data_IF_435475775175
#
_entry.id   IF_435475775175
#
_cell.length_a   1.000
_cell.length_b   1.000
_cell.length_c   1.000
_cell.angle_alpha   90.00
_cell.angle_beta   90.00
_cell.angle_gamma   90.00
#
_symmetry.space_group_name_H-M   'P 1'
#
loop_
_entity.id
_entity.type
_entity.pdbx_description
1 polymer ?
#
# COMPACT_ATOMS: atom_id res chain seq x y z
N UNK A 1 17.36 23.49 12.83
CA UNK A 1 18.11 22.42 13.81
C UNK A 1 17.64 21.84 14.98
N UNK A 2 16.52 23.20 15.95
CA UNK A 2 15.86 22.37 17.09
C UNK A 2 15.15 21.93 16.92
N UNK A 3 14.00 21.27 15.73
CA UNK A 3 13.52 20.00 15.22
C UNK A 3 14.32 18.68 15.30
N UNK A 4 15.04 19.12 15.27
CA UNK A 4 15.90 17.76 14.58
C UNK A 4 16.09 17.68 16.27
N UNK A 5 16.43 18.16 16.69
CA UNK A 5 17.10 17.56 18.65
C UNK A 5 15.76 17.68 19.36
N UNK A 6 15.21 18.23 19.16
CA UNK A 6 13.99 18.02 19.94
C UNK A 6 12.97 16.43 19.07
N UNK A 7 13.46 16.21 18.08
CA UNK A 7 12.93 14.80 17.22
C UNK A 7 13.78 13.06 17.62
N UNK A 8 14.81 13.78 18.66
CA UNK A 8 15.99 12.96 18.95
C UNK A 8 15.75 12.73 20.10
N UNK A 9 15.00 14.04 21.09
CA UNK A 9 14.99 13.72 22.11
C UNK A 9 13.90 12.59 22.49
N UNK A 10 12.66 12.85 21.57
CA UNK A 10 11.39 11.95 21.83
C UNK A 10 11.75 10.45 21.11
N UNK A 11 12.94 10.01 20.64
CA UNK A 11 13.44 8.93 20.21
C UNK A 11 13.32 7.62 21.16
N UNK A 12 12.53 7.04 21.34
CA UNK A 12 12.92 6.01 22.55
C UNK A 12 13.65 5.39 22.35
N UNK A 13 14.69 5.52 23.38
CA UNK A 13 16.19 4.82 23.61
C UNK A 13 15.57 3.61 24.53
N UNK A 14 15.57 2.55 24.75
CA UNK A 14 15.83 1.43 25.64
C UNK A 14 17.18 0.70 25.38
N UNK A 15 18.04 1.28 26.64
CA UNK A 15 19.56 0.56 26.23
C UNK A 15 19.32 -1.26 26.33
N UNK A 16 20.15 -1.81 25.30
CA UNK A 16 20.68 -2.89 26.04
C UNK A 16 22.17 -3.54 26.16
N UNK A 17 22.33 -4.33 26.72
CA UNK A 17 23.91 -4.74 27.05
C UNK A 17 24.80 -5.10 25.76
N UNK A 18 24.00 -4.72 25.00
CA UNK A 18 25.19 -4.95 23.51
C UNK A 18 25.42 -3.57 22.10
N UNK A 19 24.48 -2.65 23.04
CA UNK A 19 24.21 -1.05 22.24
C UNK A 19 23.38 -0.23 22.72
N UNK A 20 24.03 0.86 23.19
CA UNK A 20 23.63 2.02 24.33
C UNK A 20 22.52 2.74 23.57
N UNK A 21 22.61 3.21 22.31
CA UNK A 21 21.78 4.10 22.09
C UNK A 21 21.18 4.27 20.84
N UNK A 22 21.07 3.58 20.03
CA UNK A 22 20.19 3.52 18.39
C UNK A 22 19.80 2.13 17.85
N UNK A 23 20.20 1.13 18.39
CA UNK A 23 19.88 -0.32 17.37
C UNK A 23 17.94 -0.42 17.63
N UNK A 24 17.36 0.27 18.10
CA UNK A 24 16.15 -0.54 18.39
C UNK A 24 14.85 0.47 17.65
N UNK A 25 15.05 1.34 17.07
CA UNK A 25 14.18 2.40 16.09
C UNK A 25 14.40 2.69 15.08
N UNK A 26 13.56 2.44 13.77
CA UNK A 26 13.97 3.36 12.15
C UNK A 26 13.36 4.69 13.00
N UNK A 27 14.00 5.85 12.63
CA UNK A 27 13.82 7.33 12.38
C UNK A 27 13.56 7.69 10.96
N UNK A 28 12.77 8.65 10.58
CA UNK A 28 12.40 9.26 9.42
C UNK A 28 12.50 10.78 9.82
N UNK A 29 13.32 11.33 9.20
CA UNK A 29 13.34 12.71 9.38
C UNK A 29 13.33 13.26 8.03
N UNK A 30 11.57 14.20 7.49
CA UNK A 30 11.37 14.63 5.97
C UNK A 30 11.28 16.00 6.08
N UNK A 31 12.61 16.70 5.40
CA UNK A 31 11.85 18.18 4.92
C UNK A 31 11.32 18.27 3.75
N UNK A 32 10.29 19.02 3.65
CA UNK A 32 9.65 19.30 2.33
C UNK A 32 9.87 20.73 1.87
N UNK A 33 10.83 20.56 0.89
CA UNK A 33 11.12 22.02 0.37
C UNK A 33 9.82 22.57 -1.35
N UNK A 34 9.71 23.52 -0.57
CA UNK A 34 8.60 24.26 -1.80
C UNK A 34 9.24 25.77 -2.13
N UNK A 35 9.31 25.39 -3.94
CA UNK A 35 10.07 26.44 -4.02
C UNK A 35 9.19 26.71 -5.48
N UNK A 36 9.09 28.31 -5.37
CA UNK A 36 8.55 28.90 -6.70
C UNK A 36 9.67 30.17 -7.19
N UNK A 37 9.65 30.35 -8.20
CA UNK A 37 10.32 31.88 -8.95
C UNK A 37 9.79 33.10 -8.79
N UNK A 38 10.44 34.00 -7.61
CA UNK A 38 10.07 35.03 -7.48
C UNK A 38 9.53 36.24 -8.35
N UNK A 39 9.77 35.68 -9.62
CA UNK A 39 9.28 36.80 -10.50
C UNK A 39 8.06 36.24 -11.49
N UNK A 40 7.80 35.08 -11.50
CA UNK A 40 6.29 34.13 -11.92
C UNK A 40 5.13 34.48 -11.01
N UNK A 41 4.39 35.44 -10.65
CA UNK A 41 3.39 35.21 -9.63
C UNK A 41 2.59 34.04 -9.84
N UNK A 42 2.04 33.39 -10.95
CA UNK A 42 1.32 32.64 -11.34
C UNK A 42 2.30 31.06 -12.09
N UNK A 43 3.73 30.97 -11.36
CA UNK A 43 4.73 30.28 -12.34
C UNK A 43 4.87 29.04 -11.30
N UNK A 44 4.78 27.53 -11.83
CA UNK A 44 5.25 26.24 -11.51
C UNK A 44 6.00 26.65 -10.05
N UNK A 45 5.21 25.72 -8.65
CA UNK A 45 5.57 25.56 -7.85
C UNK A 45 6.46 24.22 -7.95
N UNK A 46 7.69 24.32 -7.31
CA UNK A 46 8.28 22.80 -7.40
C UNK A 46 8.00 22.34 -5.93
N UNK A 47 8.07 21.14 -5.81
CA UNK A 47 8.35 20.17 -4.49
C UNK A 47 9.39 19.07 -4.57
N UNK A 48 9.94 19.46 -3.47
CA UNK A 48 11.09 18.36 -3.44
C UNK A 48 11.04 17.92 -1.49
N UNK A 49 11.14 16.64 -1.61
CA UNK A 49 10.99 15.83 -0.24
C UNK A 49 12.95 15.11 -0.36
N UNK A 50 12.89 15.73 0.44
CA UNK A 50 14.07 15.24 1.37
C UNK A 50 14.14 14.38 2.50
N UNK A 51 14.43 12.58 2.27
CA UNK A 51 14.03 12.37 3.38
C UNK A 51 15.64 11.94 4.05
N UNK A 52 16.15 11.99 5.20
CA UNK A 52 16.77 11.08 5.75
C UNK A 52 16.10 10.20 6.91
N UNK A 53 17.04 8.81 6.73
CA UNK A 53 16.32 7.73 7.28
C UNK A 53 17.31 7.17 7.82
N UNK A 54 17.49 7.19 9.25
CA UNK A 54 18.08 6.32 10.20
C UNK A 54 17.50 4.93 10.67
N UNK A 55 18.28 3.75 9.94
CA UNK A 55 17.35 2.47 10.59
C UNK A 55 18.07 1.74 11.65
N UNK A 56 17.49 1.10 12.17
CA UNK A 56 17.65 0.34 12.98
C UNK A 56 18.60 -1.04 13.10
N UNK A 57 19.46 -1.08 13.78
CA UNK A 57 20.64 -2.26 13.44
C UNK A 57 19.49 -3.40 12.97
N UNK A 58 20.90 -4.32 11.73
CA UNK A 58 20.47 -5.44 11.39
C UNK A 58 20.85 -7.01 12.26
N UNK A 59 21.22 -6.78 13.20
CA UNK A 59 21.49 -7.41 14.00
C UNK A 59 20.68 -8.65 14.52
N UNK A 60 20.94 -10.12 14.14
CA UNK A 60 20.32 -10.94 14.35
C UNK A 60 20.06 -11.19 16.09
N UNK A 61 18.78 -11.10 16.16
CA UNK A 61 17.87 -11.11 17.40
C UNK A 61 18.67 -12.37 18.25
N UNK A 62 18.90 -13.43 18.07
CA UNK A 62 19.30 -15.08 18.93
C UNK A 62 20.69 -14.31 19.41
N UNK A 63 21.37 -13.24 18.89
CA UNK A 63 22.67 -13.04 19.25
C UNK A 63 23.01 -12.39 20.25
N UNK A 64 21.63 -11.56 20.78
CA UNK A 64 21.25 -10.77 21.74
C UNK A 64 21.30 -11.18 23.10
N UNK A 65 21.01 -12.60 23.52
CA UNK A 65 20.93 -13.05 24.78
C UNK A 65 19.88 -12.40 24.89
N UNK A 66 18.33 -11.73 24.26
CA UNK A 66 17.20 -11.44 24.97
C UNK A 66 16.27 -12.10 24.62
N UNK A 67 15.59 -12.07 26.15
CA UNK A 67 14.25 -12.70 26.69
C UNK A 67 13.02 -12.07 27.29
N UNK A 68 12.04 -12.63 27.27
CA UNK A 68 10.74 -12.01 27.22
C UNK A 68 10.15 -10.84 26.05
N UNK A 69 9.88 -9.43 26.50
CA UNK A 69 9.09 -8.24 25.89
C UNK A 69 10.38 -7.85 24.94
N UNK A 70 11.91 -8.03 25.13
CA UNK A 70 12.66 -8.27 24.53
C UNK A 70 13.08 -8.60 23.59
N UNK A 71 12.98 -9.67 23.48
CA UNK A 71 12.74 -10.62 22.02
C UNK A 71 11.71 -10.32 21.29
N UNK A 72 10.43 -10.04 21.70
CA UNK A 72 9.23 -9.64 20.94
C UNK A 72 9.42 -8.32 19.99
N UNK A 73 10.08 -7.43 20.66
CA UNK A 73 10.70 -5.82 20.41
C UNK A 73 11.34 -6.55 19.10
N UNK A 74 12.60 -6.99 19.39
CA UNK A 74 13.86 -7.27 18.50
C UNK A 74 13.20 -8.09 17.43
N UNK A 75 12.26 -9.07 17.52
CA UNK A 75 11.94 -9.62 16.41
C UNK A 75 10.83 -8.85 15.69
N UNK A 76 10.75 -8.03 16.33
CA UNK A 76 9.55 -6.68 15.44
C UNK A 76 10.39 -5.82 14.33
N UNK A 77 11.55 -5.21 15.44
CA UNK A 77 12.32 -4.56 14.53
C UNK A 77 13.25 -5.20 12.99
N UNK A 78 13.86 -6.45 12.83
CA UNK A 78 14.09 -7.21 12.13
C UNK A 78 13.31 -7.54 11.17
N UNK A 79 12.01 -8.02 11.60
CA UNK A 79 11.09 -8.27 10.81
C UNK A 79 11.15 -7.23 9.35
N UNK A 80 10.98 -6.01 10.14
CA UNK A 80 10.80 -4.91 8.94
C UNK A 80 12.14 -4.46 8.02
N UNK A 81 13.40 -4.69 8.49
CA UNK A 81 14.76 -4.86 7.54
C UNK A 81 14.45 -6.26 7.08
N UNK A 82 14.05 -7.53 7.34
CA UNK A 82 14.13 -8.26 6.41
C UNK A 82 12.85 -8.27 5.45
N UNK A 83 11.41 -7.44 5.59
CA UNK A 83 11.17 -6.87 4.68
C UNK A 83 11.39 -6.06 3.47
N UNK A 84 12.38 -5.06 4.03
CA UNK A 84 12.99 -4.43 3.02
C UNK A 84 13.91 -5.08 2.31
N UNK A 85 14.56 -5.92 2.84
CA UNK A 85 15.73 -7.07 2.26
C UNK A 85 14.68 -7.78 0.89
N UNK A 86 13.59 -8.28 1.24
CA UNK A 86 13.02 -8.88 0.00
C UNK A 86 12.49 -7.94 -0.51
N UNK A 87 12.00 -6.82 -0.41
CA UNK A 87 11.41 -5.95 -1.51
C UNK A 87 12.46 -5.27 -2.27
N UNK A 88 13.33 -5.12 -1.94
CA UNK A 88 14.71 -4.92 -2.64
C UNK A 88 15.28 -6.10 -3.46
N UNK A 89 15.42 -7.57 -3.16
CA UNK A 89 15.08 -8.61 -3.71
C UNK A 89 14.39 -8.99 -5.21
N UNK A 90 12.92 -8.47 -4.75
CA UNK A 90 12.11 -8.18 -5.64
C UNK A 90 11.86 -7.12 -6.85
N UNK A 91 12.52 -5.84 -6.89
CA UNK A 91 13.10 -5.03 -7.13
C UNK A 91 14.16 -5.34 -8.00
N UNK A 92 15.27 -6.26 -7.71
CA UNK A 92 16.79 -6.09 -8.37
C UNK A 92 16.39 -7.47 -9.46
N UNK A 93 15.26 -8.49 -8.86
CA UNK A 93 14.68 -9.43 -9.41
C UNK A 93 13.35 -8.98 -10.95
N UNK A 94 13.74 -7.64 -10.73
CA UNK A 94 12.72 -7.36 -11.91
C UNK A 94 11.06 -7.79 -11.72
N UNK A 95 10.49 -8.02 -10.85
CA UNK A 95 9.07 -8.78 -10.05
C UNK A 95 7.76 -7.60 -10.59
N UNK A 96 7.02 -7.95 -11.14
CA UNK A 96 6.24 -6.85 -11.31
C UNK A 96 5.43 -6.30 -9.78
N UNK A 97 4.85 -7.52 -9.46
CA UNK A 97 4.57 -7.45 -7.94
C UNK A 97 5.68 -7.39 -6.69
N UNK A 98 5.35 -6.12 -6.09
CA UNK A 98 6.49 -5.80 -4.74
C UNK A 98 5.59 -5.41 -3.31
N UNK A 99 6.26 -6.58 -2.57
CA UNK A 99 5.71 -6.73 -1.19
C UNK A 99 5.82 -5.45 -0.43
N UNK A 100 5.82 -4.26 -0.70
CA UNK A 100 5.79 -2.87 0.06
C UNK A 100 4.79 -3.11 1.35
N UNK A 101 3.85 -3.84 1.00
CA UNK A 101 2.85 -3.36 2.25
C UNK A 101 3.17 -4.74 3.64
N UNK A 102 4.06 -5.00 3.71
CA UNK A 102 4.45 -6.32 4.54
C UNK A 102 4.88 -5.25 5.20
N UNK A 103 5.41 -4.20 6.18
CA UNK A 103 5.88 -3.33 6.41
C UNK A 103 5.81 -1.66 6.59
N UNK A 104 5.52 -0.97 7.75
CA UNK A 104 5.02 0.20 7.48
C UNK A 104 6.39 0.55 6.92
N UNK A 105 7.70 0.52 7.39
CA UNK A 105 8.84 0.82 6.62
C UNK A 105 9.20 1.42 5.17
N UNK A 106 8.87 -0.33 4.71
CA UNK A 106 8.95 -0.22 3.01
C UNK A 106 7.61 0.43 2.57
N UNK A 107 6.60 0.91 3.09
CA UNK A 107 5.79 1.49 2.74
C UNK A 107 5.62 3.21 2.63
N UNK A 108 7.00 3.49 3.78
CA UNK A 108 7.18 4.92 3.45
C UNK A 108 8.60 4.91 2.83
N UNK A 109 8.93 3.85 2.63
CA UNK A 109 10.14 3.80 1.56
C UNK A 109 9.93 3.41 0.01
N UNK A 110 8.37 3.24 -0.16
CA UNK A 110 8.35 2.61 -1.75
C UNK A 110 8.38 3.96 -2.57
N UNK A 111 8.71 5.31 -2.24
CA UNK A 111 9.05 6.39 -3.52
C UNK A 111 10.60 6.42 -3.46
N UNK A 112 11.73 5.31 -2.34
CA UNK A 112 13.04 5.68 -2.60
C UNK A 112 13.46 4.43 -3.15
N UNK A 113 12.24 3.28 -3.22
CA UNK A 113 12.79 1.90 -3.88
C UNK A 113 11.66 1.71 -4.99
N UNK A 114 12.21 1.75 -6.29
CA UNK A 114 11.47 1.37 -7.36
C UNK A 114 10.58 2.61 -7.76
N UNK A 115 10.62 3.67 -6.72
CA UNK A 115 9.72 4.85 -6.98
C UNK A 115 9.95 6.38 -7.47
N UNK A 116 9.61 7.31 -7.12
CA UNK A 116 9.78 8.44 -7.25
C UNK A 116 10.83 9.59 -6.75
N UNK A 117 12.41 8.59 -6.23
CA UNK A 117 13.38 9.58 -5.36
C UNK A 117 14.34 9.50 -6.25
N UNK A 118 15.20 10.21 -5.75
CA UNK A 118 16.95 9.68 -6.09
C UNK A 118 16.98 9.31 -4.50
N UNK A 119 17.78 8.11 -4.81
CA UNK A 119 17.99 6.97 -3.63
C UNK A 119 19.75 6.95 -3.09
N UNK A 120 20.04 7.52 -1.65
CA UNK A 120 21.15 6.80 -1.81
C UNK A 120 21.35 6.20 -0.36
N UNK A 121 21.90 4.53 -0.33
CA UNK A 121 21.72 3.83 0.98
C UNK A 121 23.34 3.88 1.50
N UNK A 122 24.09 4.13 2.80
CA UNK A 122 24.94 4.01 3.31
C UNK A 122 25.07 2.94 4.09
N UNK A 123 25.54 1.82 3.84
CA UNK A 123 26.35 0.48 4.49
C UNK A 123 26.79 0.75 5.42
N UNK A 124 26.61 0.33 6.89
CA UNK A 124 27.82 0.67 8.18
C UNK A 124 28.44 -0.63 8.26
N UNK A 125 29.33 -0.72 8.04
CA UNK A 125 30.08 -2.10 8.86
C UNK A 125 30.63 -2.45 9.40
N UNK A 126 31.55 -3.55 10.34
CA UNK A 126 32.53 -3.66 11.41
C UNK A 126 33.19 -4.74 11.22
N UNK A 127 34.34 -4.81 11.66
CA UNK A 127 35.62 -5.74 11.64
C UNK A 127 35.10 -6.68 13.12
N UNK A 128 34.56 -6.48 13.88
CA UNK A 128 34.31 -6.86 15.17
C UNK A 128 33.40 -8.17 14.57
N UNK A 129 32.25 -8.40 13.94
CA UNK A 129 31.06 -8.90 13.77
C UNK A 129 30.95 -9.44 12.21
N UNK A 130 32.45 -10.29 11.93
CA UNK A 130 32.42 -10.88 10.56
C UNK A 130 30.96 -11.58 9.79
N UNK A 131 30.55 -12.40 10.28
CA UNK A 131 29.36 -12.60 9.54
C UNK A 131 28.30 -11.69 9.57
N UNK A 132 28.04 -10.46 10.33
CA UNK A 132 26.84 -9.83 10.12
C UNK A 132 27.14 -8.37 9.37
N UNK A 133 28.68 -8.64 9.48
CA UNK A 133 29.21 -7.88 8.04
C UNK A 133 28.78 -8.08 6.76
N UNK A 134 28.98 -9.19 6.73
CA UNK A 134 28.92 -9.60 5.32
C UNK A 134 27.30 -9.48 4.78
N UNK A 135 26.67 -9.58 5.45
CA UNK A 135 25.37 -9.28 4.91
C UNK A 135 25.22 -7.86 4.23
N UNK A 136 25.44 -6.50 4.51
CA UNK A 136 25.79 -5.86 4.28
C UNK A 136 26.15 -5.17 3.14
N UNK A 137 27.47 -5.88 2.47
CA UNK A 137 27.45 -5.61 0.93
C UNK A 137 26.51 -6.31 0.10
N UNK A 138 26.44 -7.69 0.42
CA UNK A 138 24.82 -8.51 -0.39
C UNK A 138 24.15 -7.55 -0.61
N UNK A 139 23.87 -6.92 0.60
CA UNK A 139 22.44 -5.88 0.57
C UNK A 139 22.82 -5.24 -0.50
N UNK A 140 23.81 -4.02 -0.21
CA UNK A 140 24.51 -3.46 -1.46
C UNK A 140 24.65 -3.32 -2.63
N UNK A 141 25.22 -4.56 -2.88
CA UNK A 141 25.21 -5.04 -4.12
C UNK A 141 23.52 -5.37 -5.40
N UNK A 142 22.24 -5.65 -4.07
CA UNK A 142 21.22 -6.44 -4.28
C UNK A 142 20.52 -4.93 -4.93
N UNK A 143 20.77 -3.66 -3.73
CA UNK A 143 20.50 -2.68 -3.96
C UNK A 143 21.00 -1.73 -5.25
N UNK A 144 22.32 -1.80 -5.85
CA UNK A 144 22.45 -1.40 -6.91
C UNK A 144 22.13 -1.33 -8.15
N UNK A 145 21.41 -2.69 -8.29
CA UNK A 145 20.69 -3.03 -9.50
C UNK A 145 19.02 -2.54 -9.54
N UNK A 146 18.51 -2.22 -8.37
CA UNK A 146 17.02 -1.32 -8.17
C UNK A 146 16.93 -0.06 -8.77
N UNK A 147 15.74 -0.14 -9.65
CA UNK A 147 16.18 1.22 -10.82
C UNK A 147 14.64 1.87 -10.30
N UNK A 148 14.81 3.23 -10.22
CA UNK A 148 14.22 4.33 -9.73
C UNK A 148 13.55 4.91 -10.88
N UNK A 149 12.31 5.34 -10.65
CA UNK A 149 11.85 6.27 -12.03
C UNK A 149 11.74 7.61 -11.85
N UNK A 150 12.68 8.14 -11.69
CA UNK A 150 12.51 10.10 -10.99
C UNK A 150 11.70 10.79 -12.22
N UNK A 151 10.98 11.59 -11.49
CA UNK A 151 10.41 12.82 -12.25
C UNK A 151 10.51 13.67 -11.01
N UNK A 152 10.60 15.27 -11.39
CA UNK A 152 10.31 16.33 -10.68
C UNK A 152 9.06 16.75 -10.46
N UNK A 153 8.37 16.88 -9.14
CA UNK A 153 7.13 17.35 -8.94
C UNK A 153 7.27 18.75 -9.14
N UNK A 154 5.85 19.11 -10.33
CA UNK A 154 5.97 20.24 -10.27
C UNK A 154 4.32 20.36 -10.44
N UNK A 155 4.15 21.27 -9.40
CA UNK A 155 2.34 22.09 -9.26
C UNK A 155 2.51 23.04 -9.92
N UNK A 156 2.23 23.22 -11.28
CA UNK A 156 1.63 24.13 -11.77
C UNK A 156 -0.41 24.21 -11.79
N UNK A 157 -0.95 25.08 -11.77
CA UNK A 157 -1.90 25.35 -12.11
C UNK A 157 -1.82 25.74 -14.03
N UNK A 158 -1.02 24.78 -14.57
CA UNK A 158 -1.12 24.91 -15.99
C UNK A 158 -2.26 23.87 -16.97
N UNK A 159 -2.54 24.85 -17.90
CA UNK A 159 -3.61 24.79 -18.61
C UNK A 159 -3.95 23.19 -18.79
N UNK A 160 -2.75 21.93 -18.84
CA UNK A 160 -2.68 20.60 -19.41
C UNK A 160 -3.02 20.42 -17.64
N UNK A 161 -2.40 20.78 -16.83
CA UNK A 161 -3.04 19.85 -15.57
C UNK A 161 -4.75 20.05 -15.45
N UNK A 162 -5.21 21.28 -16.10
CA UNK A 162 -6.96 21.94 -16.02
C UNK A 162 -7.45 20.52 -17.14
N UNK A 163 -6.77 21.06 -18.05
CA UNK A 163 -7.45 20.05 -19.45
C UNK A 163 -7.64 18.14 -18.58
N UNK A 164 -6.14 18.16 -18.25
CA UNK A 164 -6.44 16.80 -17.36
C UNK A 164 -7.04 16.33 -16.65
N UNK A 165 -7.55 16.86 -15.74
CA UNK A 165 -9.17 17.41 -15.07
C UNK A 165 -9.85 17.34 -15.70
N UNK A 166 -10.24 18.15 -16.57
CA UNK A 166 -11.45 17.85 -17.67
C UNK A 166 -11.84 16.76 -18.41
N UNK A 167 -10.83 16.37 -18.77
CA UNK A 167 -10.82 14.92 -19.57
C UNK A 167 -10.94 13.41 -18.50
N UNK A 168 -10.96 14.05 -17.60
CA UNK A 168 -11.14 12.78 -16.22
C UNK A 168 -12.51 13.09 -16.42
N UNK A 169 -12.91 14.54 -16.04
CA UNK A 169 -13.98 14.69 -15.57
C UNK A 169 -15.09 14.10 -16.88
N UNK A 170 -14.68 14.33 -17.83
CA UNK A 170 -15.67 13.74 -19.18
C UNK A 170 -15.52 12.61 -19.53
N UNK A 171 -14.37 11.51 -18.50
CA UNK A 171 -14.34 10.23 -18.85
C UNK A 171 -15.16 9.35 -17.82
N UNK A 172 -15.39 10.08 -16.84
CA UNK A 172 -16.22 10.07 -15.75
C UNK A 172 -17.53 9.65 -15.98
N UNK A 173 -18.44 11.12 -16.28
CA UNK A 173 -19.64 11.05 -17.13
C UNK A 173 -19.73 10.06 -17.77
N UNK A 174 -18.96 10.09 -18.85
CA UNK A 174 -19.24 8.87 -19.67
C UNK A 174 -19.54 7.28 -19.28
N UNK A 175 -19.00 7.33 -18.12
CA UNK A 175 -19.10 6.01 -17.92
C UNK A 175 -19.62 5.87 -16.70
N UNK A 176 -20.01 7.19 -16.00
CA UNK A 176 -21.42 7.33 -15.02
C UNK A 176 -22.52 7.08 -16.57
N UNK A 177 -23.07 7.92 -17.19
CA UNK A 177 -24.03 7.46 -18.31
C UNK A 177 -23.98 6.50 -18.64
N UNK A 178 -23.08 5.44 -18.76
CA UNK A 178 -23.33 3.92 -19.33
C UNK A 178 -23.33 3.13 -18.48
N UNK A 179 -23.17 3.19 -17.10
CA UNK A 179 -23.63 2.67 -15.53
C UNK A 179 -25.32 3.30 -15.74
N UNK A 180 -25.51 4.04 -15.94
CA UNK A 180 -26.56 4.46 -15.92
C UNK A 180 -27.74 3.52 -16.75
N UNK A 181 -27.51 3.86 -18.02
CA UNK A 181 -28.51 3.03 -19.11
C UNK A 181 -28.27 1.45 -18.48
N UNK A 182 -27.13 0.74 -18.35
CA UNK A 182 -27.57 -0.45 -17.88
C UNK A 182 -28.21 -0.69 -17.03
N UNK A 183 -28.01 -0.11 -15.72
CA UNK A 183 -29.34 0.13 -14.38
C UNK A 183 -30.62 0.10 -15.27
N UNK A 184 -31.07 1.18 -15.80
CA UNK A 184 -32.03 1.16 -16.51
C UNK A 184 -32.92 -0.08 -17.22
N UNK A 185 -31.52 -1.18 -18.18
CA UNK A 185 -32.49 -1.95 -19.02
C UNK A 185 -32.03 -3.27 -17.95
N UNK A 186 -31.51 -3.54 -16.60
CA UNK A 186 -31.69 -4.40 -15.50
C UNK A 186 -32.61 -4.18 -15.33
N UNK A 187 -33.25 -3.08 -14.70
CA UNK A 187 -34.36 -2.60 -14.03
C UNK A 187 -35.59 -2.87 -15.07
N UNK A 188 -35.22 -2.90 -16.57
CA UNK A 188 -36.73 -3.48 -17.35
C UNK A 188 -36.58 -4.96 -17.45
N UNK A 189 -35.59 -5.55 -17.32
CA UNK A 189 -35.55 -6.65 -17.54
C UNK A 189 -35.98 -7.81 -16.71
N UNK A 190 -35.84 -6.66 -15.13
CA UNK A 190 -36.10 -7.47 -13.75
C UNK A 190 -37.57 -7.47 -13.36
N UNK A 191 -38.49 -6.36 -14.46
CA UNK A 191 -39.92 -6.39 -14.34
C UNK A 191 -40.51 -7.23 -15.09
N UNK A 192 -40.08 -7.66 -15.96
CA UNK A 192 -40.44 -8.53 -17.33
C UNK A 192 -40.43 -9.89 -16.86
N UNK A 193 -39.08 -10.54 -15.85
CA UNK A 193 -39.20 -11.72 -15.45
C UNK A 193 -39.89 -11.79 -13.92
N UNK A 194 -40.20 -10.55 -13.07
CA UNK A 194 -41.31 -10.52 -12.45
C UNK A 194 -42.92 -10.64 -12.49
N UNK A 195 -43.65 -10.28 -13.97
CA UNK A 195 -44.40 -10.96 -14.65
C UNK A 195 -44.27 -12.11 -14.72
N UNK A 196 -43.18 -12.60 -15.41
CA UNK A 196 -43.29 -13.74 -15.71
C UNK A 196 -43.63 -15.10 -14.43
N UNK A 197 -42.68 -14.43 -13.32
CA UNK A 197 -42.94 -15.36 -12.18
C UNK A 197 -44.17 -15.14 -11.66
N UNK A 198 -44.77 -13.99 -11.72
CA UNK A 198 -46.15 -13.82 -11.04
C UNK A 198 -47.39 -15.26 -11.87
N UNK A 199 -47.24 -15.05 -13.34
CA UNK A 199 -48.03 -15.52 -14.45
C UNK A 199 -47.60 -17.01 -14.08
N UNK A 200 -46.10 -18.05 -14.06
CA UNK A 200 -46.08 -19.38 -13.56
C UNK A 200 -46.57 -19.57 -12.14
N UNK A 201 -46.74 -18.40 -10.65
CA UNK A 201 -47.13 -19.06 -9.65
C UNK A 201 -48.58 -19.21 -10.23
N UNK A 202 -49.48 -18.37 -10.90
CA UNK A 202 -50.68 -18.19 -11.19
C UNK A 202 -51.53 -19.38 -11.75
N UNK A 203 -50.28 -19.94 -12.74
CA UNK A 203 -50.10 -20.93 -13.34
C UNK A 203 -50.02 -22.33 -12.10
N UNK A 204 -49.22 -22.91 -11.62
CA UNK A 204 -48.93 -23.55 -10.69
C UNK A 204 -49.93 -23.49 -9.74
N UNK A 205 -50.91 -22.63 -9.14
CA UNK A 205 -51.29 -22.22 -8.35
C UNK A 205 -52.80 -23.06 -8.75
N UNK A 206 -53.36 -22.56 -10.34
CA UNK A 206 -54.44 -24.01 -10.64
C UNK A 206 -53.87 -25.23 -10.98
N UNK A 207 -52.51 -25.75 -11.22
CA UNK A 207 -52.92 -27.05 -11.53
C UNK A 207 -52.67 -27.34 -9.89
N UNK A 208 -51.98 -27.06 -8.93
CA UNK A 208 -52.20 -27.80 -7.59
C UNK A 208 -53.60 -27.62 -7.02
N UNK A 209 -54.75 -26.74 -7.27
CA UNK A 209 -55.90 -27.16 -7.37
C UNK A 209 -57.17 -28.00 -8.08
N UNK A 210 -56.47 -27.72 -9.15
CA UNK A 210 -56.81 -29.04 -9.97
C UNK A 210 -56.72 -30.78 -9.39
N UNK A 211 -55.54 -30.89 -8.74
CA UNK A 211 -54.82 -32.11 -8.45
C UNK A 211 -55.52 -32.17 -7.32
N UNK A 212 -56.01 -31.34 -6.07
CA UNK A 212 -56.90 -31.47 -4.95
C UNK A 212 -58.14 -31.97 -5.19
N UNK A 213 -58.72 -31.14 -6.27
CA UNK A 213 -59.90 -31.14 -6.36
C UNK A 213 -60.16 -32.58 -7.04
N UNK A 214 -59.59 -33.65 -7.86
CA UNK A 214 -59.51 -35.13 -8.12
C UNK A 214 -58.94 -35.79 -6.63
N UNK A 215 -58.76 -35.39 -5.89
CA UNK A 215 -58.99 -36.52 -4.33
C UNK A 215 -60.15 -36.32 -3.64
N UNK A 216 -61.05 -35.39 -4.17
CA UNK A 216 -62.48 -35.53 -3.55
C UNK A 216 -63.73 -36.32 -3.95
N UNK A 217 -63.61 -37.24 -4.88
CA UNK A 217 -64.25 -38.64 -5.47
C UNK A 217 -64.41 -39.94 -4.75
N UNK A 218 -64.40 -40.26 -3.44
CA UNK A 218 -64.65 -41.82 -3.76
C UNK A 218 -65.55 -41.83 -2.58
N UNK A 219 -67.26 -41.86 -3.07
CA UNK A 219 -68.09 -42.19 -2.54
C UNK A 219 -67.84 -43.99 -1.78
N UNK A 220 -68.12 -43.73 -0.23
CA UNK A 220 -68.25 -45.38 0.02
C UNK A 220 -69.44 -45.85 -0.50
N UNK A 221 -69.76 -46.50 -0.47
CA UNK A 221 -70.74 -47.64 -0.65
C UNK A 221 -70.51 -49.05 -0.23
N UNK A 222 -71.67 -49.26 1.08
CA UNK A 222 -71.79 -50.35 1.52
C UNK A 222 -71.12 -51.58 1.00
#
# INVERSE_FOLDING_TARGET
MENMMQGNKIRRVAATRMNERSSRSHTIFRIILESKDANQKDGPVHISYLNLMDLAGSERVSLTKAAGERLKEGANINKSLSVLGNVIRQLSEGKEFISYRDSKLTRLLSQALGGNAKSLIIGNVTLAAEEETRSTPEFAQSTKTVKNKTKVNILSATEETLQGYQNLTRDLETRLKKQAIKLKEMDKSKQEYLLEIERLKTEVSIVGRFQMGASASTPKKN
#
